data_IF_377716636506
#
_entry.id   IF_377716636506
#
_cell.length_a   1.000
_cell.length_b   1.000
_cell.length_c   1.000
_cell.angle_alpha   90.00
_cell.angle_beta   90.00
_cell.angle_gamma   90.00
#
_symmetry.space_group_name_H-M   'P 1'
#
loop_
_entity.id
_entity.type
_entity.pdbx_description
1 polymer ?
#
# COMPACT_ATOMS: atom_id res chain seq x y z
N UNK A 1 23.40 -22.88 -20.51
CA UNK A 1 23.55 -22.02 -21.44
C UNK A 1 24.51 -20.70 -20.93
N UNK A 2 25.71 -20.44 -21.70
CA UNK A 2 26.18 -19.56 -21.48
C UNK A 2 25.99 -18.36 -22.64
N UNK A 3 25.32 -17.40 -22.00
CA UNK A 3 24.97 -15.75 -22.57
C UNK A 3 25.78 -14.87 -21.99
N UNK A 4 26.04 -14.08 -22.50
CA UNK A 4 26.96 -12.57 -21.62
C UNK A 4 26.27 -11.83 -21.01
N UNK A 5 24.85 -11.93 -20.89
CA UNK A 5 23.53 -10.98 -20.09
C UNK A 5 22.84 -12.06 -19.88
N UNK A 6 21.80 -11.97 -18.86
CA UNK A 6 20.37 -11.77 -18.87
C UNK A 6 19.95 -10.50 -18.03
N UNK A 7 18.84 -10.49 -17.73
CA UNK A 7 17.75 -9.71 -17.17
C UNK A 7 16.19 -10.14 -16.83
N UNK A 8 15.99 -9.91 -15.84
CA UNK A 8 14.50 -9.74 -15.26
C UNK A 8 13.88 -8.00 -15.36
N UNK A 9 12.84 -7.69 -15.84
CA UNK A 9 12.07 -6.94 -16.34
C UNK A 9 10.46 -6.54 -16.09
N UNK A 10 10.04 -5.98 -14.75
CA UNK A 10 8.74 -6.24 -14.23
C UNK A 10 7.94 -5.04 -15.07
N UNK A 11 6.79 -5.47 -15.26
CA UNK A 11 5.99 -4.52 -15.96
C UNK A 11 5.49 -3.84 -14.26
N UNK A 12 5.60 -2.11 -14.79
CA UNK A 12 5.68 -1.21 -13.40
C UNK A 12 4.53 -0.26 -13.58
N UNK A 13 3.77 0.24 -13.72
CA UNK A 13 2.70 1.32 -14.45
C UNK A 13 3.01 2.60 -14.06
N UNK A 14 3.84 2.96 -12.10
CA UNK A 14 4.52 3.85 -11.89
C UNK A 14 5.59 4.18 -12.57
N UNK A 15 6.65 3.23 -13.53
CA UNK A 15 7.33 3.62 -14.08
C UNK A 15 7.05 4.26 -15.35
N UNK A 16 7.91 5.35 -15.69
CA UNK A 16 7.95 6.39 -17.06
C UNK A 16 7.79 5.38 -18.23
N UNK A 17 8.51 4.75 -18.32
CA UNK A 17 8.12 3.21 -19.32
C UNK A 17 7.34 2.11 -18.88
N UNK A 18 6.68 1.65 -17.69
CA UNK A 18 5.93 1.25 -17.74
C UNK A 18 6.31 -0.10 -16.94
N UNK A 19 8.03 -0.06 -17.17
CA UNK A 19 8.28 -1.35 -16.68
C UNK A 19 10.16 -0.74 -16.00
N UNK A 20 10.29 -1.43 -15.02
CA UNK A 20 11.29 -1.55 -13.91
C UNK A 20 12.65 -3.13 -14.48
N UNK A 21 13.83 -2.81 -14.12
CA UNK A 21 14.72 -3.59 -14.04
C UNK A 21 14.43 -3.86 -13.08
N UNK A 22 14.39 -4.93 -12.32
CA UNK A 22 14.16 -6.38 -11.14
C UNK A 22 15.68 -6.60 -11.16
N UNK A 23 16.28 -7.48 -11.67
CA UNK A 23 17.45 -7.93 -11.54
C UNK A 23 17.86 -7.43 -13.09
N UNK A 24 19.38 -7.94 -12.79
CA UNK A 24 20.33 -8.08 -14.05
C UNK A 24 21.84 -8.73 -13.67
N UNK A 25 22.11 -9.44 -14.82
CA UNK A 25 23.65 -10.31 -14.38
C UNK A 25 24.78 -9.78 -16.19
N UNK A 26 25.46 -9.06 -16.07
CA UNK A 26 26.27 -9.22 -17.53
C UNK A 26 26.02 -7.90 -18.21
N UNK A 27 24.68 -7.29 -17.63
CA UNK A 27 24.60 -5.28 -18.09
C UNK A 27 24.91 -4.78 -17.57
N UNK A 28 25.67 -4.76 -16.48
CA UNK A 28 26.03 -3.78 -16.10
C UNK A 28 25.31 -2.15 -15.34
N UNK A 29 24.10 -2.86 -15.43
CA UNK A 29 23.04 -2.05 -15.05
C UNK A 29 23.23 -2.27 -13.54
N UNK A 30 22.61 -1.47 -12.57
CA UNK A 30 21.57 -1.60 -10.94
C UNK A 30 20.50 -2.12 -11.20
N UNK A 31 19.91 -3.14 -10.20
CA UNK A 31 19.02 -3.43 -10.15
C UNK A 31 18.07 -2.06 -9.65
N UNK A 32 16.60 -1.97 -9.88
CA UNK A 32 15.61 -0.75 -10.05
C UNK A 32 15.94 0.27 -10.84
N UNK A 33 16.88 0.22 -12.03
CA UNK A 33 17.08 1.17 -12.88
C UNK A 33 15.94 1.01 -13.92
N UNK A 34 15.32 2.64 -14.34
CA UNK A 34 14.31 3.27 -15.08
C UNK A 34 14.87 2.72 -16.39
N UNK A 35 13.40 2.12 -16.95
CA UNK A 35 14.15 1.73 -18.38
C UNK A 35 13.59 2.83 -19.20
N UNK A 36 14.33 2.99 -19.97
CA UNK A 36 13.66 4.58 -21.31
C UNK A 36 12.50 3.99 -21.77
N UNK A 37 11.74 5.42 -22.13
CA UNK A 37 10.53 4.75 -22.79
C UNK A 37 10.36 4.45 -24.26
N UNK A 38 11.60 4.11 -25.02
CA UNK A 38 11.97 3.68 -26.01
C UNK A 38 11.62 1.74 -25.81
N UNK A 39 11.60 1.29 -24.71
CA UNK A 39 10.84 0.30 -24.35
C UNK A 39 9.38 -0.30 -24.51
N UNK A 40 8.58 0.35 -24.42
CA UNK A 40 7.50 0.31 -23.99
C UNK A 40 6.96 -0.57 -25.21
N UNK A 41 7.09 -0.06 -26.76
CA UNK A 41 6.46 -0.84 -27.69
C UNK A 41 6.82 -2.35 -27.64
N UNK A 42 8.35 -2.56 -27.44
CA UNK A 42 9.30 -3.91 -27.52
C UNK A 42 8.82 -4.60 -26.45
N UNK A 43 8.40 -4.64 -24.91
CA UNK A 43 7.59 -4.79 -23.53
C UNK A 43 6.15 -5.21 -24.34
N UNK A 44 5.42 -4.70 -25.33
CA UNK A 44 3.89 -4.71 -25.46
C UNK A 44 3.99 -5.92 -26.44
N UNK A 45 5.04 -5.84 -27.51
CA UNK A 45 4.86 -6.87 -28.27
C UNK A 45 5.32 -8.15 -27.87
N UNK A 46 6.76 -8.32 -27.05
CA UNK A 46 6.82 -9.42 -26.10
C UNK A 46 5.22 -10.03 -25.51
N UNK A 47 4.39 -9.37 -24.81
CA UNK A 47 3.42 -9.68 -23.85
C UNK A 47 2.44 -9.88 -24.95
N UNK A 48 2.38 -9.66 -26.06
CA UNK A 48 1.58 -10.20 -26.91
C UNK A 48 1.85 -11.89 -27.70
N UNK A 49 3.54 -11.95 -28.12
CA UNK A 49 3.99 -12.50 -29.22
C UNK A 49 4.51 -14.13 -27.59
N UNK A 50 4.70 -13.56 -26.85
CA UNK A 50 5.13 -14.62 -25.45
C UNK A 50 6.82 -14.78 -25.96
N UNK A 51 7.08 -15.07 -27.13
CA UNK A 51 8.88 -14.83 -26.90
C UNK A 51 9.12 -14.14 -28.11
N UNK A 52 10.00 -13.67 -28.12
CA UNK A 52 10.57 -12.57 -29.25
C UNK A 52 12.22 -13.11 -29.77
N UNK A 53 12.79 -13.54 -30.98
CA UNK A 53 14.02 -13.40 -30.65
C UNK A 53 14.53 -12.09 -31.97
N UNK A 54 15.56 -11.58 -31.32
CA UNK A 54 16.02 -10.63 -31.98
C UNK A 54 17.80 -11.23 -31.94
N UNK A 55 18.20 -11.29 -33.20
CA UNK A 55 19.21 -11.91 -33.77
C UNK A 55 19.99 -11.06 -34.29
N UNK A 56 19.42 -9.68 -34.57
CA UNK A 56 20.90 -8.42 -35.08
C UNK A 56 19.67 -7.21 -34.27
N UNK A 57 20.37 -6.67 -33.43
CA UNK A 57 20.03 -5.40 -32.55
C UNK A 57 19.89 -4.35 -33.49
N UNK A 58 20.25 -3.88 -34.41
CA UNK A 58 20.19 -3.26 -35.46
C UNK A 58 19.07 -3.09 -36.13
N UNK A 59 18.67 -4.03 -36.44
CA UNK A 59 16.77 -4.02 -37.11
C UNK A 59 16.14 -4.57 -36.55
N UNK A 60 14.96 -3.88 -35.75
CA UNK A 60 14.04 -4.80 -35.49
C UNK A 60 12.89 -3.65 -34.11
N UNK A 61 12.15 -3.88 -33.53
CA UNK A 61 11.52 -3.64 -32.71
C UNK A 61 12.08 -3.87 -31.44
N UNK A 62 12.35 -2.54 -30.55
CA UNK A 62 13.60 -2.41 -29.23
C UNK A 62 14.83 -2.28 -30.03
N UNK A 63 15.02 -1.65 -31.18
CA UNK A 63 16.56 -2.05 -31.56
C UNK A 63 17.10 -0.86 -30.72
N UNK A 64 16.92 0.66 -30.45
CA UNK A 64 17.06 1.31 -30.07
C UNK A 64 17.78 1.27 -28.41
N UNK A 65 16.19 0.32 -27.67
CA UNK A 65 16.56 -0.10 -26.12
C UNK A 65 17.87 -1.16 -26.33
N UNK A 66 17.91 -2.24 -27.46
CA UNK A 66 19.47 -2.93 -27.02
C UNK A 66 20.22 -2.38 -27.88
N UNK A 67 20.59 -1.05 -28.37
CA UNK A 67 21.59 -0.30 -28.71
C UNK A 67 22.34 0.30 -27.29
N UNK A 68 21.04 0.98 -26.92
CA UNK A 68 21.16 1.85 -25.25
C UNK A 68 22.18 0.74 -24.70
N UNK A 69 21.49 -0.88 -24.76
CA UNK A 69 22.80 -1.54 -23.73
C UNK A 69 23.56 -2.09 -24.05
N UNK A 70 24.24 -1.92 -25.37
CA UNK A 70 25.18 -3.03 -26.84
C UNK A 70 24.85 -4.13 -26.33
N UNK A 71 23.66 -4.64 -26.83
CA UNK A 71 23.16 -6.10 -26.76
C UNK A 71 23.80 -6.00 -28.34
N UNK A 72 23.87 -7.06 -29.30
CA UNK A 72 23.77 -7.51 -29.93
C UNK A 72 22.47 -8.32 -30.46
N UNK A 73 22.29 -9.75 -29.87
CA UNK A 73 21.05 -10.41 -30.28
C UNK A 73 20.84 -10.92 -28.67
N UNK A 74 19.18 -11.50 -28.76
CA UNK A 74 18.85 -11.48 -27.50
C UNK A 74 17.50 -12.27 -27.90
N UNK A 75 17.19 -13.87 -27.20
CA UNK A 75 15.87 -13.60 -26.47
C UNK A 75 14.66 -13.27 -25.41
N UNK A 76 13.54 -13.11 -25.55
CA UNK A 76 13.01 -12.16 -24.48
C UNK A 76 11.75 -13.02 -24.49
N UNK A 77 11.11 -13.22 -23.26
CA UNK A 77 10.21 -14.44 -23.26
C UNK A 77 9.32 -13.59 -21.97
N UNK A 78 8.03 -13.78 -22.20
CA UNK A 78 6.80 -12.65 -21.42
C UNK A 78 6.80 -14.00 -20.24
N UNK A 79 7.30 -13.09 -18.94
CA UNK A 79 6.65 -13.71 -17.70
C UNK A 79 5.19 -14.06 -17.22
N UNK A 80 4.49 -14.80 -17.84
CA UNK A 80 3.04 -14.76 -17.45
C UNK A 80 2.79 -16.05 -16.42
N UNK A 81 1.79 -15.67 -15.63
CA UNK A 81 1.04 -16.05 -14.38
C UNK A 81 -0.32 -16.08 -14.65
N UNK A 82 -1.29 -17.02 -15.07
CA UNK A 82 -2.15 -17.42 -15.42
C UNK A 82 -2.94 -16.09 -16.89
N UNK A 83 -3.64 -15.22 -16.92
CA UNK A 83 -3.95 -14.58 -17.61
C UNK A 83 -3.40 -13.07 -17.42
N UNK A 84 -2.20 -13.16 -16.80
CA UNK A 84 -1.39 -11.76 -16.15
C UNK A 84 0.10 -11.81 -16.69
N UNK A 85 0.31 -10.94 -17.55
CA UNK A 85 1.89 -10.60 -17.57
C UNK A 85 2.59 -10.01 -16.81
N UNK A 86 3.31 -10.56 -15.86
CA UNK A 86 3.89 -9.75 -14.88
C UNK A 86 5.18 -9.16 -15.07
N UNK A 87 6.02 -9.54 -16.26
CA UNK A 87 6.80 -8.74 -16.96
C UNK A 87 7.47 -9.69 -18.27
N UNK A 88 9.21 -9.69 -18.34
CA UNK A 88 9.27 -10.38 -19.26
C UNK A 88 10.90 -10.27 -18.66
N UNK A 89 11.79 -12.11 -19.07
CA UNK A 89 12.98 -12.37 -18.97
C UNK A 89 13.78 -12.40 -20.15
N UNK A 90 14.57 -11.88 -20.30
CA UNK A 90 15.68 -11.44 -21.40
C UNK A 90 17.07 -12.11 -21.71
N UNK A 91 17.55 -12.87 -21.81
CA UNK A 91 19.17 -13.26 -22.27
C UNK A 91 19.52 -13.16 -23.82
N UNK A 92 21.09 -12.88 -23.58
CA UNK A 92 21.43 -12.59 -25.17
C UNK A 92 23.04 -12.62 -25.10
N UNK A 93 23.70 -12.64 -26.31
CA UNK A 93 25.01 -11.64 -26.52
C UNK A 93 25.38 -10.13 -27.02
N UNK A 94 26.72 -9.94 -25.97
CA UNK A 94 27.08 -8.49 -26.78
C UNK A 94 27.45 -8.94 -27.83
N UNK A 95 28.21 -9.92 -28.46
CA UNK A 95 29.56 -9.96 -29.91
C UNK A 95 28.64 -10.81 -30.79
N UNK A 96 28.01 -11.87 -30.52
CA UNK A 96 27.67 -13.21 -31.56
C UNK A 96 26.41 -12.99 -31.94
N UNK A 97 26.34 -12.44 -33.04
CA UNK A 97 24.80 -12.64 -33.99
C UNK A 97 24.29 -13.80 -34.61
N UNK A 98 24.83 -15.22 -33.96
CA UNK A 98 23.87 -16.26 -34.42
C UNK A 98 22.61 -16.69 -34.06
N UNK A 99 21.65 -17.14 -34.77
CA UNK A 99 20.65 -17.59 -34.79
C UNK A 99 20.70 -18.44 -33.49
N UNK A 100 19.49 -18.59 -32.41
CA UNK A 100 19.37 -19.01 -31.59
C UNK A 100 19.03 -20.69 -31.57
N UNK A 101 19.37 -21.59 -31.15
CA UNK A 101 18.76 -23.05 -31.24
C UNK A 101 17.69 -23.22 -30.62
N UNK A 102 16.61 -24.28 -31.20
CA UNK A 102 15.29 -24.61 -30.55
C UNK A 102 15.50 -25.27 -29.03
N UNK A 103 16.34 -25.64 -28.60
CA UNK A 103 16.76 -25.83 -27.15
C UNK A 103 16.55 -24.33 -26.36
N UNK A 104 17.38 -23.35 -26.87
CA UNK A 104 17.22 -22.12 -26.03
C UNK A 104 16.24 -21.55 -26.01
N UNK A 105 15.25 -21.71 -27.24
CA UNK A 105 13.77 -21.54 -27.15
C UNK A 105 13.60 -21.30 -26.21
N UNK A 106 13.51 -22.87 -26.20
CA UNK A 106 12.49 -23.35 -24.78
C UNK A 106 12.85 -23.36 -23.51
N UNK A 107 14.54 -23.42 -23.31
CA UNK A 107 14.86 -22.98 -22.29
C UNK A 107 14.68 -21.64 -21.85
N UNK A 108 14.53 -20.83 -22.15
CA UNK A 108 14.25 -19.17 -21.91
C UNK A 108 13.01 -19.05 -21.62
N UNK A 109 11.85 -19.63 -22.07
CA UNK A 109 10.58 -19.69 -22.06
C UNK A 109 9.93 -20.45 -20.64
N UNK A 110 10.94 -21.99 -20.65
CA UNK A 110 10.70 -22.50 -19.15
C UNK A 110 11.06 -21.82 -18.02
N UNK A 111 12.04 -20.99 -18.11
CA UNK A 111 12.42 -19.84 -16.66
C UNK A 111 11.94 -18.48 -16.76
N UNK A 112 11.46 -18.21 -17.87
CA UNK A 112 10.70 -17.52 -17.69
C UNK A 112 9.16 -17.65 -16.89
N UNK A 113 8.42 -18.58 -17.32
CA UNK A 113 7.50 -19.30 -16.55
C UNK A 113 7.43 -19.70 -14.90
N UNK A 114 9.25 -20.66 -15.11
CA UNK A 114 9.61 -20.44 -13.10
C UNK A 114 9.48 -18.92 -12.78
N UNK A 115 10.09 -18.20 -12.90
CA UNK A 115 10.72 -16.79 -12.63
C UNK A 115 8.62 -16.09 -12.42
N UNK A 116 8.32 -16.08 -13.21
CA UNK A 116 6.85 -15.71 -13.19
C UNK A 116 6.11 -16.37 -11.78
N UNK A 117 6.05 -17.50 -11.80
CA UNK A 117 5.92 -18.27 -10.26
C UNK A 117 6.41 -18.16 -9.50
N UNK A 118 7.39 -17.73 -9.35
CA UNK A 118 8.40 -17.74 -8.27
C UNK A 118 7.94 -15.78 -7.64
N UNK A 119 7.85 -15.10 -8.34
CA UNK A 119 7.65 -13.74 -8.26
C UNK A 119 6.36 -13.42 -7.65
N UNK A 120 5.03 -14.10 -8.24
CA UNK A 120 3.67 -14.37 -8.19
C UNK A 120 3.87 -14.66 -6.35
N UNK A 121 4.16 -15.69 -6.05
CA UNK A 121 4.22 -17.07 -4.68
C UNK A 121 5.08 -15.60 -3.90
N UNK A 122 5.79 -14.73 -4.26
CA UNK A 122 6.65 -14.04 -3.11
C UNK A 122 5.57 -12.93 -3.31
N UNK A 123 5.31 -11.89 -4.43
CA UNK A 123 4.06 -11.20 -3.75
C UNK A 123 2.54 -11.72 -3.20
N UNK A 124 2.26 -12.86 -3.39
CA UNK A 124 1.33 -13.23 -2.24
C UNK A 124 1.85 -13.59 -0.93
N UNK A 125 2.99 -14.06 -0.40
CA UNK A 125 3.54 -14.22 0.76
C UNK A 125 3.60 -13.28 1.27
N UNK A 126 4.05 -11.96 0.53
CA UNK A 126 3.95 -10.97 1.75
C UNK A 126 3.27 -10.63 1.92
N UNK A 127 1.83 -10.04 1.01
CA UNK A 127 0.54 -9.96 1.19
C UNK A 127 0.10 -10.67 2.48
N UNK A 128 -0.10 -12.18 2.58
CA UNK A 128 -0.52 -12.61 3.83
C UNK A 128 0.60 -12.41 5.07
N UNK A 129 1.63 -11.92 4.68
CA UNK A 129 2.78 -11.62 5.90
C UNK A 129 2.56 -10.39 6.35
N UNK A 130 2.02 -9.28 5.83
CA UNK A 130 1.34 -7.85 5.76
C UNK A 130 0.16 -8.09 6.81
N UNK A 131 -1.16 -9.40 6.20
CA UNK A 131 -2.58 -9.19 6.90
C UNK A 131 -2.34 -10.16 8.19
N UNK A 132 -1.13 -10.96 7.93
CA UNK A 132 -0.77 -11.38 10.14
C UNK A 132 -0.16 -11.00 10.32
N UNK A 133 0.30 -9.75 10.16
CA UNK A 133 1.10 -8.81 11.00
C UNK A 133 0.44 -7.78 11.53
N UNK A 134 -1.10 -7.02 10.26
CA UNK A 134 -2.02 -6.74 11.06
C UNK A 134 -3.41 -7.34 11.89
N UNK A 135 -3.67 -8.50 11.84
CA UNK A 135 -4.33 -9.47 12.71
C UNK A 135 -3.64 -9.46 14.58
N UNK A 136 -2.25 -9.56 13.68
CA UNK A 136 -1.37 -10.00 14.83
C UNK A 136 -1.58 -8.47 16.21
N UNK A 137 -1.52 -7.41 15.71
CA UNK A 137 -1.61 -6.08 16.04
C UNK A 137 -3.05 -6.18 16.55
N UNK A 138 -4.08 -6.42 15.92
CA UNK A 138 -5.20 -6.36 16.52
C UNK A 138 -5.45 -7.17 17.79
N UNK A 139 -5.29 -8.83 17.61
CA UNK A 139 -5.07 -9.67 18.67
C UNK A 139 -4.38 -8.92 20.01
N UNK A 140 -3.54 -8.44 19.69
CA UNK A 140 -2.59 -8.15 21.06
C UNK A 140 -3.60 -6.65 21.31
N UNK A 141 -3.79 -6.18 20.89
CA UNK A 141 -5.05 -4.65 20.97
C UNK A 141 -6.00 -5.85 22.19
N UNK A 142 -6.72 -6.48 21.24
CA UNK A 142 -7.69 -7.24 21.74
C UNK A 142 -7.36 -7.61 23.44
N UNK A 143 -6.21 -8.11 23.46
CA UNK A 143 -5.39 -8.75 24.83
C UNK A 143 -5.24 -7.91 25.66
N UNK A 144 -4.28 -6.86 25.15
CA UNK A 144 -4.49 -5.76 25.87
C UNK A 144 -5.80 -5.16 26.61
N UNK A 145 -6.82 -5.29 26.20
CA UNK A 145 -8.09 -4.72 27.14
C UNK A 145 -8.66 -5.77 27.31
N UNK A 146 -8.26 -6.94 27.06
CA UNK A 146 -8.85 -7.90 28.16
C UNK A 146 -8.04 -8.29 29.50
N UNK A 147 -6.57 -7.96 29.07
CA UNK A 147 -6.51 -8.09 30.47
C UNK A 147 -6.57 -7.16 31.73
N UNK A 148 -7.18 -8.01 32.34
CA UNK A 148 -7.37 -7.35 33.72
C UNK A 148 -5.91 -7.10 34.45
N UNK A 149 -5.64 -6.20 34.53
CA UNK A 149 -5.01 -5.20 35.35
C UNK A 149 -5.73 -4.28 36.55
N UNK A 150 -5.85 -5.51 37.76
CA UNK A 150 -6.95 -4.94 38.38
C UNK A 150 -6.75 -3.24 38.48
N UNK A 151 -7.90 -2.58 38.38
CA UNK A 151 -8.30 -1.17 38.77
C UNK A 151 -8.43 -0.17 37.61
N UNK A 152 -8.00 -0.29 37.03
CA UNK A 152 -8.09 0.54 35.49
C UNK A 152 -9.17 0.05 34.57
N UNK A 153 -9.56 1.46 33.79
CA UNK A 153 -11.29 0.98 32.67
C UNK A 153 -11.35 0.44 31.55
N UNK A 154 -11.06 -0.38 31.13
CA UNK A 154 -10.90 -1.25 29.75
C UNK A 154 -11.16 0.37 28.60
N UNK A 155 -12.20 0.92 28.60
CA UNK A 155 -12.59 2.09 27.75
C UNK A 155 -11.38 3.13 27.89
N UNK A 156 -10.64 3.16 29.04
CA UNK A 156 -10.03 4.49 29.40
C UNK A 156 -8.23 3.80 28.78
N UNK A 157 -8.23 2.45 28.76
CA UNK A 157 -7.00 1.87 28.00
C UNK A 157 -7.08 1.92 26.39
N UNK A 158 -8.46 1.91 26.35
CA UNK A 158 -9.00 1.64 24.62
C UNK A 158 -9.03 2.75 24.18
N UNK A 159 -9.16 4.03 24.79
CA UNK A 159 -8.65 5.15 24.00
C UNK A 159 -7.59 6.03 23.78
N UNK A 160 -6.85 5.45 25.16
CA UNK A 160 -5.04 5.64 25.01
C UNK A 160 -4.04 5.39 23.97
N UNK A 161 -4.77 3.88 23.80
CA UNK A 161 -3.83 3.71 22.79
C UNK A 161 -4.65 3.24 21.34
N UNK A 162 -6.36 3.94 21.44
CA UNK A 162 -6.90 4.66 19.91
C UNK A 162 -5.43 6.15 19.93
N UNK A 163 -5.29 7.19 20.74
CA UNK A 163 -4.00 8.08 20.38
C UNK A 163 -3.37 7.62 20.11
N UNK A 164 -2.61 6.62 20.29
CA UNK A 164 -1.62 5.93 19.92
C UNK A 164 -1.42 5.28 18.55
N UNK A 165 -2.30 4.85 17.92
CA UNK A 165 -2.77 4.01 16.59
C UNK A 165 -2.87 5.24 15.73
N UNK A 166 -3.75 6.03 16.01
CA UNK A 166 -4.32 7.36 15.04
C UNK A 166 -3.68 8.53 14.99
N UNK A 167 -2.24 8.38 15.99
CA UNK A 167 -1.32 9.41 15.93
C UNK A 167 -2.13 10.62 15.83
N UNK A 168 -3.31 10.84 16.87
CA UNK A 168 -4.16 12.02 17.49
C UNK A 168 -4.47 12.33 18.81
N UNK A 169 -4.41 13.22 19.14
CA UNK A 169 -4.14 14.43 20.09
C UNK A 169 -5.30 14.10 21.11
N UNK A 170 -6.27 12.80 21.05
CA UNK A 170 -7.30 13.13 21.72
C UNK A 170 -8.61 11.87 21.13
N UNK A 171 -9.15 11.42 22.09
CA UNK A 171 -10.16 10.34 22.16
C UNK A 171 -11.20 9.91 22.30
N UNK A 172 -12.16 10.41 22.66
CA UNK A 172 -13.06 9.68 23.87
C UNK A 172 -14.31 8.51 23.74
N UNK A 173 -14.79 8.00 24.76
CA UNK A 173 -16.11 7.19 24.31
C UNK A 173 -17.18 8.39 24.56
N UNK A 174 -18.59 8.26 24.10
CA UNK A 174 -19.38 8.83 24.35
C UNK A 174 -20.64 8.22 24.59
N UNK A 175 -20.83 8.18 25.76
CA UNK A 175 -22.52 7.26 26.25
C UNK A 175 -23.76 8.12 26.10
N UNK A 176 -24.70 8.06 24.96
CA UNK A 176 -25.82 8.49 24.75
C UNK A 176 -26.85 7.96 25.83
N UNK A 177 -27.23 9.47 26.30
CA UNK A 177 -28.46 8.95 27.56
C UNK A 177 -29.69 8.88 26.88
N UNK A 178 -30.41 8.52 26.32
CA UNK A 178 -31.34 8.16 25.84
C UNK A 178 -32.54 9.09 26.17
N UNK A 179 -33.12 9.37 27.54
CA UNK A 179 -34.22 10.11 28.50
C UNK A 179 -33.75 10.98 28.49
N UNK A 180 -32.48 11.63 28.58
CA UNK A 180 -31.86 13.05 28.45
C UNK A 180 -31.83 13.86 27.28
N UNK A 181 -31.41 13.28 26.03
CA UNK A 181 -30.61 13.09 24.77
C UNK A 181 -29.93 14.37 24.63
N UNK A 182 -28.68 13.07 25.89
CA UNK A 182 -27.46 14.40 26.38
C UNK A 182 -26.17 13.30 25.84
N UNK A 183 -25.31 13.42 25.74
CA UNK A 183 -24.08 12.51 25.78
C UNK A 183 -23.16 13.03 26.75
N UNK A 184 -22.64 11.39 27.83
CA UNK A 184 -21.61 11.86 28.44
C UNK A 184 -20.10 11.13 27.92
N UNK A 185 -19.49 11.25 28.73
CA UNK A 185 -17.86 11.18 28.11
C UNK A 185 -17.69 9.91 29.25
N UNK A 186 -17.74 8.51 28.85
CA UNK A 186 -17.09 7.26 29.50
C UNK A 186 -16.22 6.90 29.69
N UNK A 187 -15.27 7.40 28.58
CA UNK A 187 -13.93 7.62 28.85
C UNK A 187 -13.14 8.34 27.72
N UNK A 188 -11.85 8.68 28.11
CA UNK A 188 -11.34 9.86 26.78
C UNK A 188 -9.78 9.58 27.49
N UNK A 189 -9.05 9.83 26.42
CA UNK A 189 -7.47 10.31 27.00
C UNK A 189 -7.94 11.69 25.43
N UNK A 190 -6.55 12.48 26.38
CA UNK A 190 -6.10 13.59 25.82
C UNK A 190 -4.41 13.89 26.31
N UNK A 191 -3.93 13.89 25.00
CA UNK A 191 -2.42 13.98 25.15
C UNK A 191 -1.73 15.31 25.84
N UNK A 192 -2.81 16.27 25.42
CA UNK A 192 -2.04 17.51 25.32
C UNK A 192 -2.78 18.35 26.78
N UNK A 193 -3.80 18.09 26.67
CA UNK A 193 -4.93 18.33 27.71
C UNK A 193 -5.93 17.87 28.42
N UNK A 194 -5.18 16.60 29.91
CA UNK A 194 -6.18 15.98 30.43
C UNK A 194 -6.86 16.65 31.70
N UNK A 195 -6.31 18.11 31.95
CA UNK A 195 -6.88 19.04 32.62
C UNK A 195 -8.73 19.09 32.39
N UNK A 196 -8.53 19.53 30.75
CA UNK A 196 -9.81 19.87 30.15
C UNK A 196 -10.33 18.32 30.06
N UNK A 197 -10.16 17.39 29.61
CA UNK A 197 -10.96 16.24 29.67
C UNK A 197 -12.10 15.69 30.96
N UNK A 198 -11.13 15.99 32.36
CA UNK A 198 -11.59 15.95 33.58
C UNK A 198 -11.93 16.63 34.06
N UNK A 199 -12.40 17.96 34.01
CA UNK A 199 -13.32 19.03 33.71
C UNK A 199 -14.75 18.21 32.55
N UNK A 200 -14.72 18.23 32.01
CA UNK A 200 -15.23 17.75 30.81
C UNK A 200 -16.21 16.76 31.30
N UNK A 201 -15.77 15.63 31.62
CA UNK A 201 -16.26 14.49 32.40
C UNK A 201 -17.44 14.79 33.06
N UNK A 202 -17.47 15.79 33.55
CA UNK A 202 -18.30 16.25 34.76
C UNK A 202 -19.95 16.96 34.29
N UNK A 203 -19.83 16.93 32.85
CA UNK A 203 -20.65 17.69 31.93
C UNK A 203 -21.25 16.68 31.00
N UNK A 204 -23.14 17.17 31.44
CA UNK A 204 -23.72 16.44 30.65
C UNK A 204 -23.48 17.54 28.99
N UNK A 205 -23.55 16.55 28.00
CA UNK A 205 -23.51 17.30 26.42
C UNK A 205 -24.68 17.39 25.55
N UNK A 206 -25.76 18.00 25.46
CA UNK A 206 -27.04 18.54 24.71
C UNK A 206 -26.78 17.59 23.27
N UNK A 207 -26.87 16.58 22.74
CA UNK A 207 -27.17 16.23 21.34
C UNK A 207 -27.26 17.05 20.49
N UNK A 208 -27.91 18.26 20.72
CA UNK A 208 -28.29 19.14 19.65
C UNK A 208 -27.01 20.24 19.39
N UNK A 209 -26.27 20.11 20.72
CA UNK A 209 -25.36 21.18 20.36
C UNK A 209 -23.93 20.36 20.12
N UNK A 210 -24.09 19.05 19.36
CA UNK A 210 -22.88 18.43 19.05
C UNK A 210 -23.27 17.62 17.09
N UNK A 211 -23.95 18.68 16.59
CA UNK A 211 -24.02 18.44 15.02
C UNK A 211 -23.79 17.09 14.78
N UNK A 212 -21.85 16.99 14.93
CA UNK A 212 -21.40 15.76 14.14
C UNK A 212 -21.49 14.66 14.66
N UNK A 213 -21.89 14.43 15.93
CA UNK A 213 -22.72 13.74 17.13
C UNK A 213 -23.97 12.30 16.33
N UNK A 214 -24.63 13.88 15.93
CA UNK A 214 -25.99 13.56 15.47
C UNK A 214 -26.06 12.88 13.82
N UNK A 215 -24.98 13.71 13.16
CA UNK A 215 -24.77 13.04 11.44
C UNK A 215 -24.30 11.55 11.47
N UNK A 216 -22.70 11.51 12.62
CA UNK A 216 -22.40 10.43 12.84
C UNK A 216 -23.34 9.05 12.81
N UNK A 217 -24.74 9.50 13.60
CA UNK A 217 -25.53 8.75 14.28
C UNK A 217 -26.36 8.02 13.04
N UNK A 218 -26.60 9.33 11.60
CA UNK A 218 -27.28 9.05 10.70
C UNK A 218 -26.59 8.28 9.51
N UNK A 219 -25.35 8.62 9.58
CA UNK A 219 -24.62 8.24 8.22
C UNK A 219 -23.43 7.04 8.29
N UNK A 220 -23.45 6.68 10.06
CA UNK A 220 -22.28 5.44 10.63
C UNK A 220 -20.74 6.35 10.65
N UNK A 221 -20.37 7.34 10.46
CA UNK A 221 -19.88 8.50 10.92
C UNK A 221 -19.63 9.91 10.07
N UNK A 222 -19.39 10.54 10.74
CA UNK A 222 -18.91 12.01 10.62
C UNK A 222 -17.35 13.34 11.03
N UNK A 223 -17.21 13.83 9.83
CA UNK A 223 -16.02 14.53 10.40
C UNK A 223 -16.42 16.02 10.47
N UNK A 224 -15.79 17.00 11.57
CA UNK A 224 -15.56 18.06 11.81
C UNK A 224 -14.47 18.90 11.77
N UNK A 225 -14.32 20.15 11.35
CA UNK A 225 -12.93 20.82 11.37
C UNK A 225 -13.67 22.53 11.94
N UNK A 226 -12.68 22.84 12.61
CA UNK A 226 -12.74 24.21 13.42
C UNK A 226 -12.97 25.33 12.20
N UNK A 227 -12.45 25.22 11.23
CA UNK A 227 -12.73 26.23 9.81
C UNK A 227 -14.01 26.12 8.95
N UNK A 228 -14.94 25.14 9.07
CA UNK A 228 -15.89 24.94 8.82
C UNK A 228 -17.50 25.39 9.43
N UNK A 229 -17.94 26.97 8.98
CA UNK A 229 -18.99 27.20 9.12
C UNK A 229 -20.33 26.23 9.55
N UNK A 230 -20.49 25.65 8.81
CA UNK A 230 -21.29 24.56 8.49
C UNK A 230 -22.19 23.79 9.61
N UNK A 231 -20.92 23.45 10.31
CA UNK A 231 -20.86 22.08 11.40
C UNK A 231 -20.56 22.89 12.94
N UNK A 232 -21.73 24.01 13.70
CA UNK A 232 -21.66 24.82 14.79
C UNK A 232 -21.42 23.68 15.59
N UNK A 233 -19.89 23.18 16.01
CA UNK A 233 -19.49 23.27 17.36
C UNK A 233 -19.42 24.24 18.62
N UNK A 234 -19.75 24.03 19.90
CA UNK A 234 -20.17 24.92 20.50
C UNK A 234 -18.58 25.58 20.82
N UNK A 235 -18.08 26.62 20.49
CA UNK A 235 -17.32 27.50 20.42
C UNK A 235 -16.60 27.50 21.86
N UNK A 236 -17.02 27.62 22.85
CA UNK A 236 -16.62 27.42 24.22
C UNK A 236 -15.65 26.21 24.42
N UNK A 237 -15.98 24.90 23.87
CA UNK A 237 -14.80 23.68 24.07
C UNK A 237 -13.61 23.55 23.32
N UNK A 238 -14.04 24.52 21.89
CA UNK A 238 -12.72 24.56 21.03
C UNK A 238 -11.60 25.66 21.32
N UNK A 239 -12.26 26.80 21.59
CA UNK A 239 -10.89 28.04 22.50
C UNK A 239 -10.75 27.38 23.43
N UNK A 240 -11.36 26.32 24.40
CA UNK A 240 -10.56 25.87 25.86
C UNK A 240 -9.91 24.60 25.38
N UNK A 241 -9.79 24.08 24.52
CA UNK A 241 -9.06 23.01 23.93
C UNK A 241 -7.92 23.09 22.73
N UNK A 242 -8.51 23.75 21.65
CA UNK A 242 -7.55 24.01 20.80
C UNK A 242 -7.79 23.07 19.77
N UNK A 243 -8.61 22.25 19.38
CA UNK A 243 -9.41 21.52 18.62
C UNK A 243 -9.32 22.19 17.50
N UNK A 244 -8.55 21.22 16.55
CA UNK A 244 -8.90 21.76 15.27
C UNK A 244 -10.06 20.79 14.39
N UNK A 245 -10.08 19.13 14.53
CA UNK A 245 -10.52 18.71 13.37
C UNK A 245 -11.22 17.73 14.87
N UNK A 246 -11.77 17.12 14.29
CA UNK A 246 -12.78 15.62 14.82
C UNK A 246 -13.22 14.65 13.81
N UNK A 247 -13.36 13.22 14.27
CA UNK A 247 -14.07 12.35 13.42
C UNK A 247 -14.95 11.75 14.44
N UNK A 248 -15.76 11.44 14.27
CA UNK A 248 -16.90 10.79 15.06
C UNK A 248 -17.32 9.81 14.47
N UNK A 249 -17.61 8.24 15.17
CA UNK A 249 -17.97 7.21 14.31
C UNK A 249 -19.10 6.32 15.67
N UNK A 250 -20.50 5.83 15.72
CA UNK A 250 -20.74 5.12 16.51
C UNK A 250 -20.79 3.93 16.35
N UNK A 251 -20.41 3.71 17.92
CA UNK A 251 -20.53 2.10 18.32
C UNK A 251 -21.33 1.37 18.30
N UNK A 252 -21.81 0.68 17.51
CA UNK A 252 -22.79 -0.07 17.10
C UNK A 252 -22.75 -1.80 17.11
#
# INVERSE_FOLDING_TARGET
MRTDWCATILVDAAAPSGYRLLASRGLGIPADAAIGRGFWDFGALIAAEGLVEVSDATMGPGARALQEWKISSGLFAAMRCGNRTLGLFASGYRERGEAFAPFQRRLIVGIATQVAVAIENAGLHAAQREEAEISAALVQTAELLDANLDGEDPLERLTALACTLIDCDFVNVLLLDDARKAFRIAAGTDVRRADVLEEARQFDFDLREFPVLTEALRTGYAEGDSGDKSTPMPVQWLQRGGLTSVLAVPLT
#
